data_IF_353264355004
#
_entry.id   IF_353264355004
#
_cell.length_a   1.000
_cell.length_b   1.000
_cell.length_c   1.000
_cell.angle_alpha   90.00
_cell.angle_beta   90.00
_cell.angle_gamma   90.00
#
_symmetry.space_group_name_H-M   'P 1'
#
loop_
_entity.id
_entity.type
_entity.pdbx_description
1 polymer ?
#
# COMPACT_ATOMS: atom_id res chain seq x y z
N UNK A 1 -10.61 -42.34 1.18
CA UNK A 1 -11.59 -41.18 0.49
C UNK A 1 -13.02 -41.07 1.25
N UNK A 2 -13.90 -41.83 1.15
CA UNK A 2 -15.42 -41.49 2.73
C UNK A 2 -15.09 -40.26 3.34
N UNK A 3 -14.36 -40.23 4.10
CA UNK A 3 -14.18 -39.00 5.40
C UNK A 3 -13.32 -37.42 4.52
N UNK A 4 -12.88 -37.21 3.30
CA UNK A 4 -12.58 -36.43 2.96
C UNK A 4 -14.39 -35.96 2.40
N UNK A 5 -14.77 -37.12 1.11
CA UNK A 5 -16.14 -36.59 0.99
C UNK A 5 -17.29 -36.63 1.73
N UNK A 6 -17.39 -36.85 3.17
CA UNK A 6 -18.28 -36.42 4.01
C UNK A 6 -18.17 -34.99 4.54
N UNK A 7 -16.59 -34.27 4.75
CA UNK A 7 -16.21 -33.37 5.23
C UNK A 7 -16.55 -32.23 4.28
N UNK A 8 -16.15 -32.74 2.70
CA UNK A 8 -16.69 -31.52 1.69
C UNK A 8 -17.79 -31.17 1.91
N UNK A 9 -18.88 -31.93 1.78
CA UNK A 9 -20.46 -32.31 2.27
C UNK A 9 -20.96 -31.55 3.25
N UNK A 10 -20.29 -31.48 4.54
CA UNK A 10 -20.18 -30.68 5.43
C UNK A 10 -20.17 -29.47 5.45
N UNK A 11 -18.98 -29.19 4.72
CA UNK A 11 -18.51 -27.67 4.25
C UNK A 11 -20.38 -27.50 3.30
N UNK A 12 -20.16 -27.80 2.44
CA UNK A 12 -21.15 -27.70 2.04
C UNK A 12 -22.35 -27.27 2.29
N UNK A 13 -23.35 -28.02 3.34
CA UNK A 13 -24.02 -28.06 3.97
C UNK A 13 -24.00 -26.90 4.59
N UNK A 14 -22.69 -26.49 5.98
CA UNK A 14 -22.87 -25.28 6.57
C UNK A 14 -22.76 -24.04 5.47
N UNK A 15 -22.44 -23.81 4.60
CA UNK A 15 -22.57 -23.09 3.92
C UNK A 15 -23.08 -22.50 3.22
N UNK A 16 -24.36 -23.54 2.25
CA UNK A 16 -25.70 -23.71 2.46
C UNK A 16 -26.95 -23.08 3.31
N UNK A 17 -26.73 -23.52 4.60
CA UNK A 17 -27.31 -23.59 5.73
C UNK A 17 -26.96 -21.99 6.07
N UNK A 18 -25.91 -21.51 6.30
CA UNK A 18 -25.52 -20.05 6.82
C UNK A 18 -25.78 -18.81 5.41
N UNK A 19 -25.94 -19.17 4.48
CA UNK A 19 -27.06 -18.41 3.37
C UNK A 19 -28.65 -18.75 3.48
N UNK A 20 -28.97 -19.78 4.21
CA UNK A 20 -30.40 -19.79 4.20
C UNK A 20 -30.41 -18.56 6.01
N UNK A 21 -29.63 -18.79 6.51
CA UNK A 21 -30.35 -18.38 8.18
C UNK A 21 -29.78 -17.30 7.53
N UNK A 22 -28.99 -16.04 6.77
CA UNK A 22 -28.49 -14.82 6.26
C UNK A 22 -30.12 -14.88 5.40
N UNK A 23 -30.86 -15.33 4.45
CA UNK A 23 -31.84 -14.97 3.82
C UNK A 23 -32.84 -14.99 4.85
N UNK A 24 -33.37 -15.91 5.70
CA UNK A 24 -34.18 -15.71 6.41
C UNK A 24 -33.84 -14.98 7.36
N UNK A 25 -33.06 -14.38 7.87
CA UNK A 25 -32.97 -12.90 8.67
C UNK A 25 -33.08 -12.06 8.13
N UNK A 26 -32.79 -11.72 6.44
CA UNK A 26 -33.20 -10.91 6.09
C UNK A 26 -34.41 -10.62 5.73
N UNK A 27 -35.15 -11.66 5.44
CA UNK A 27 -36.65 -11.90 5.06
C UNK A 27 -37.26 -11.46 6.87
N UNK A 28 -37.01 -11.48 7.80
CA UNK A 28 -37.67 -11.60 8.76
C UNK A 28 -37.91 -10.00 9.00
N UNK A 29 -37.39 -8.85 8.41
CA UNK A 29 -38.04 -7.50 8.49
C UNK A 29 -37.28 -7.19 9.90
N UNK A 30 -36.72 -7.47 10.78
CA UNK A 30 -35.46 -7.44 11.63
C UNK A 30 -34.20 -6.74 11.15
N UNK A 31 -33.69 -6.14 10.13
CA UNK A 31 -32.79 -5.96 9.82
C UNK A 31 -32.71 -4.54 9.38
N UNK A 32 -32.74 -3.72 10.58
CA UNK A 32 -33.08 -1.77 10.26
C UNK A 32 -31.11 -1.25 10.16
N UNK A 33 -30.14 -2.05 10.25
CA UNK A 33 -28.82 -1.49 9.44
C UNK A 33 -28.27 -2.89 8.91
N UNK A 34 -28.16 -2.35 7.38
CA UNK A 34 -27.27 -2.90 6.48
C UNK A 34 -26.16 -2.11 6.34
N UNK A 35 -25.22 -2.95 6.53
CA UNK A 35 -23.55 -2.97 7.05
C UNK A 35 -23.02 -3.41 5.18
N UNK A 36 -21.93 -2.10 4.67
CA UNK A 36 -21.09 -2.64 3.86
C UNK A 36 -19.57 -2.47 4.57
N UNK A 37 -18.61 -2.98 4.17
CA UNK A 37 -17.38 -2.94 4.33
C UNK A 37 -16.07 -2.36 3.69
N UNK A 38 -17.00 -1.79 2.04
CA UNK A 38 -16.13 -0.99 1.08
C UNK A 38 -17.07 -0.71 0.43
N UNK A 39 -16.76 0.37 -0.84
CA UNK A 39 -17.77 0.42 -1.51
C UNK A 39 -18.47 -0.74 -2.60
N UNK A 40 -17.45 -1.33 -3.03
CA UNK A 40 -17.79 -2.20 -4.34
C UNK A 40 -18.72 -3.30 -3.26
N UNK A 41 -19.20 -3.45 -2.25
CA UNK A 41 -20.43 -4.04 -1.04
C UNK A 41 -21.24 -3.03 -1.24
N UNK A 42 -21.86 -2.01 -1.53
CA UNK A 42 -22.82 -0.99 -1.70
C UNK A 42 -23.75 -1.61 -2.83
N UNK A 43 -23.49 -2.39 -3.75
CA UNK A 43 -24.80 -3.13 -4.80
C UNK A 43 -25.22 -3.64 -4.29
N UNK A 44 -24.42 -4.92 -3.13
CA UNK A 44 -25.04 -5.71 -2.86
C UNK A 44 -26.23 -5.33 -1.46
N UNK A 45 -25.58 -4.56 -1.20
CA UNK A 45 -26.79 -4.16 -0.24
C UNK A 45 -28.10 -3.42 -0.69
N UNK A 46 -28.19 -2.95 -1.81
CA UNK A 46 -29.56 -2.92 -2.68
C UNK A 46 -30.13 -3.58 -2.85
N UNK A 47 -30.22 -4.87 -3.22
CA UNK A 47 -30.01 -5.89 -3.13
C UNK A 47 -30.77 -7.17 -2.20
N UNK A 48 -30.20 -7.12 -1.11
CA UNK A 48 -30.53 -7.33 0.61
C UNK A 48 -31.52 -6.22 1.03
N UNK A 49 -31.41 -5.17 0.85
CA UNK A 49 -33.07 -4.07 1.42
C UNK A 49 -33.89 -4.39 0.48
N UNK A 50 -33.80 -4.48 -0.79
CA UNK A 50 -34.91 -4.98 -1.66
C UNK A 50 -35.46 -6.31 -1.22
N UNK A 51 -34.42 -6.97 -0.80
CA UNK A 51 -35.32 -8.54 -0.37
C UNK A 51 -35.65 -8.23 0.94
N UNK A 52 -35.14 -7.77 2.40
CA UNK A 52 -35.44 -7.35 3.23
C UNK A 52 -36.92 -6.12 3.64
N UNK A 53 -37.20 -5.43 2.22
CA UNK A 53 -38.44 -4.67 2.24
C UNK A 53 -39.57 -6.07 1.46
N UNK A 54 -39.15 -6.99 1.45
CA UNK A 54 -40.08 -7.95 0.83
C UNK A 54 -40.92 -7.64 -0.62
N UNK A 55 -40.00 -6.80 -1.56
CA UNK A 55 -40.30 -6.34 -2.40
C UNK A 55 -39.81 -7.01 -3.86
N UNK A 56 -40.56 -7.34 -4.80
CA UNK A 56 -40.07 -8.00 -6.31
C UNK A 56 -39.25 -7.58 -6.82
N UNK A 57 -38.89 -7.64 -7.90
CA UNK A 57 -38.35 -7.15 -8.90
C UNK A 57 -39.16 -5.96 -9.70
N UNK A 58 -40.00 -6.72 -9.69
CA UNK A 58 -41.36 -6.12 -10.69
C UNK A 58 -41.73 -4.35 -10.15
N UNK A 59 -41.80 -4.96 -8.41
CA UNK A 59 -42.84 -3.75 -7.61
C UNK A 59 -41.53 -2.52 -7.69
N UNK A 60 -40.25 -3.27 -7.79
CA UNK A 60 -39.18 -2.14 -7.50
C UNK A 60 -39.01 -1.55 -9.08
N UNK A 61 -39.08 -2.25 -10.29
CA UNK A 61 -39.07 -1.82 -11.56
C UNK A 61 -40.59 -0.69 -11.13
N UNK A 62 -41.56 -0.41 -11.16
CA UNK A 62 -43.49 -0.16 -11.14
C UNK A 62 -42.48 1.07 -10.29
N UNK A 63 -41.95 0.97 -9.14
CA UNK A 63 -41.70 2.24 -8.34
C UNK A 63 -40.72 3.32 -8.92
N UNK A 64 -39.78 2.96 -9.59
CA UNK A 64 -38.40 3.50 -9.82
C UNK A 64 -38.98 3.75 -11.40
N UNK A 65 -40.33 3.14 -12.02
CA UNK A 65 -40.85 3.60 -13.34
C UNK A 65 -39.24 2.88 -14.47
N UNK A 66 -38.77 1.58 -14.03
CA UNK A 66 -38.13 0.86 -14.99
C UNK A 66 -38.77 -0.49 -15.33
N UNK A 67 -38.15 -0.93 -16.46
CA UNK A 67 -38.49 -2.43 -17.08
C UNK A 67 -38.19 -3.16 -16.27
N UNK A 68 -38.65 -4.16 -15.82
CA UNK A 68 -38.74 -4.85 -14.74
C UNK A 68 -36.95 -6.29 -15.43
N UNK A 69 -36.91 -6.24 -16.79
CA UNK A 69 -36.24 -7.04 -17.47
C UNK A 69 -34.61 -6.19 -17.02
N UNK A 70 -34.76 -4.56 -16.67
CA UNK A 70 -33.57 -3.69 -16.43
C UNK A 70 -33.00 -3.84 -15.35
N UNK A 71 -34.20 -4.06 -14.11
CA UNK A 71 -33.63 -4.67 -12.88
C UNK A 71 -33.26 -5.56 -12.64
N UNK A 72 -33.43 -6.65 -13.53
CA UNK A 72 -33.26 -8.03 -13.62
C UNK A 72 -31.81 -8.24 -13.89
N UNK A 73 -31.43 -7.64 -14.68
CA UNK A 73 -29.90 -7.62 -15.78
C UNK A 73 -29.18 -7.09 -14.72
N UNK A 74 -29.47 -5.99 -13.71
CA UNK A 74 -28.53 -5.22 -12.86
C UNK A 74 -28.77 -6.14 -11.76
N UNK A 75 -29.37 -6.51 -11.30
CA UNK A 75 -29.26 -7.29 -10.01
C UNK A 75 -28.39 -8.73 -10.10
N UNK A 76 -28.55 -9.33 -11.62
CA UNK A 76 -27.71 -10.41 -12.37
C UNK A 76 -26.41 -10.09 -12.01
N UNK A 77 -26.07 -9.02 -12.39
CA UNK A 77 -24.46 -8.16 -12.50
C UNK A 77 -24.03 -7.46 -11.26
N UNK A 78 -24.68 -7.48 -10.22
CA UNK A 78 -24.43 -7.09 -8.63
C UNK A 78 -24.15 -5.22 -9.31
N UNK A 79 -25.53 -4.80 -10.43
CA UNK A 79 -25.32 -3.54 -10.80
C UNK A 79 -23.93 -2.99 -11.05
N UNK A 80 -23.14 -3.95 -11.51
CA UNK A 80 -21.79 -3.60 -11.85
C UNK A 80 -21.80 -2.62 -13.34
N UNK A 81 -22.43 -2.81 -14.32
CA UNK A 81 -22.71 -1.87 -15.26
C UNK A 81 -23.77 -0.50 -14.86
N UNK A 82 -24.47 -0.34 -13.74
CA UNK A 82 -24.89 1.02 -13.35
C UNK A 82 -23.97 2.15 -12.69
N UNK A 83 -24.82 3.31 -13.43
CA UNK A 83 -23.89 4.82 -12.97
C UNK A 83 -24.28 4.81 -11.53
N UNK A 84 -23.62 5.98 -11.03
CA UNK A 84 -23.98 6.39 -9.45
C UNK A 84 -25.63 7.14 -9.56
N UNK A 85 -25.89 7.62 -10.42
CA UNK A 85 -27.18 8.35 -10.72
C UNK A 85 -28.29 7.12 -10.44
N UNK A 86 -28.19 6.50 -10.87
CA UNK A 86 -29.21 4.96 -11.21
C UNK A 86 -29.30 4.53 -9.71
N UNK A 87 -28.10 4.16 -9.30
CA UNK A 87 -27.75 3.49 -7.52
C UNK A 87 -28.51 4.34 -6.72
N UNK A 88 -28.44 5.86 -6.82
CA UNK A 88 -29.31 6.95 -6.04
C UNK A 88 -30.86 6.52 -6.24
N UNK A 89 -31.15 6.43 -7.55
CA UNK A 89 -32.71 6.09 -7.83
C UNK A 89 -33.05 4.72 -7.29
N UNK A 90 -32.16 4.05 -6.95
CA UNK A 90 -32.50 2.49 -6.82
C UNK A 90 -32.41 2.63 -4.80
N UNK A 91 -31.78 3.71 -4.70
CA UNK A 91 -31.66 3.64 -3.03
C UNK A 91 -32.56 4.84 -2.70
N UNK A 92 -33.07 5.82 -3.19
CA UNK A 92 -34.34 6.43 -2.88
C UNK A 92 -35.51 5.40 -3.17
N UNK A 93 -35.97 4.84 -4.20
CA UNK A 93 -36.88 4.43 -3.87
C UNK A 93 -37.20 2.87 -2.86
N UNK A 94 -36.05 2.94 -2.26
CA UNK A 94 -35.82 1.45 -1.43
C UNK A 94 -35.85 1.98 0.08
N UNK A 95 -35.66 3.95 0.11
CA UNK A 95 -36.08 5.01 1.40
C UNK A 95 -34.62 4.48 2.11
N UNK A 96 -33.56 4.07 1.36
CA UNK A 96 -32.33 3.87 2.17
C UNK A 96 -31.86 5.22 2.33
N UNK A 97 -31.26 5.64 4.23
CA UNK A 97 -30.34 6.51 4.47
C UNK A 97 -29.05 5.91 4.27
N UNK A 98 -28.69 6.19 2.69
CA UNK A 98 -27.21 5.96 2.61
C UNK A 98 -26.24 7.17 3.36
N UNK A 99 -25.70 7.15 4.43
CA UNK A 99 -24.70 8.06 5.12
C UNK A 99 -23.32 7.76 4.86
N UNK A 100 -22.72 8.53 3.96
CA UNK A 100 -21.51 8.19 3.55
C UNK A 100 -20.38 8.90 4.94
N UNK A 101 -20.13 7.62 5.62
CA UNK A 101 -18.33 8.46 6.54
C UNK A 101 -17.54 7.95 6.13
N UNK A 102 -17.37 8.91 4.98
CA UNK A 102 -15.85 8.82 4.03
C UNK A 102 -14.58 9.24 5.05
N UNK A 103 -14.27 8.07 5.48
CA UNK A 103 -12.79 7.65 6.31
C UNK A 103 -11.98 7.85 5.68
N UNK A 104 -11.12 8.66 5.86
CA UNK A 104 -9.52 8.12 4.90
C UNK A 104 -9.09 6.70 5.46
N UNK A 105 -9.41 5.24 4.88
CA UNK A 105 -8.89 4.47 4.99
C UNK A 105 -7.15 4.81 5.37
N UNK A 106 -6.63 4.76 6.64
CA UNK A 106 -5.55 4.78 6.91
C UNK A 106 -4.92 3.94 6.38
N UNK A 107 -4.76 3.99 4.59
CA UNK A 107 -3.97 3.81 4.05
C UNK A 107 -2.77 4.69 5.01
N UNK A 108 -2.17 4.58 5.79
CA UNK A 108 -1.49 5.83 6.83
C UNK A 108 -0.64 6.41 5.19
N UNK A 109 -0.80 7.89 5.17
CA UNK A 109 0.67 8.52 5.36
C UNK A 109 1.43 7.95 5.72
N UNK A 110 2.12 7.67 5.68
CA UNK A 110 3.46 6.57 6.18
C UNK A 110 4.61 7.98 6.29
N UNK A 111 4.87 8.57 6.70
CA UNK A 111 5.37 9.35 7.35
C UNK A 111 5.83 8.49 8.75
N UNK A 112 7.64 8.19 8.87
CA UNK A 112 8.49 7.52 9.26
C UNK A 112 7.45 7.67 11.30
N UNK A 113 6.31 7.78 11.42
CA UNK A 113 5.19 8.17 12.57
C UNK A 113 4.68 6.21 12.62
N UNK A 114 5.13 5.71 12.50
CA UNK A 114 4.40 4.47 12.94
C UNK A 114 5.99 3.98 14.89
N UNK A 115 5.30 4.87 15.68
CA UNK A 115 5.74 4.49 16.63
C UNK A 115 6.35 3.09 17.10
N UNK A 116 7.60 3.07 17.62
CA UNK A 116 8.50 1.34 17.80
C UNK A 116 7.79 0.73 18.22
N UNK A 117 6.18 0.92 18.91
CA UNK A 117 5.59 0.32 20.16
C UNK A 117 4.74 -0.68 18.91
N UNK A 118 4.30 -0.10 18.11
CA UNK A 118 3.58 -0.88 16.92
C UNK A 118 4.21 -1.52 15.73
N UNK A 119 5.42 -2.06 15.85
CA UNK A 119 6.12 -2.91 14.71
C UNK A 119 5.70 -3.82 15.02
N UNK A 120 5.86 -4.82 14.22
CA UNK A 120 5.47 -6.31 14.42
C UNK A 120 7.00 -6.70 13.87
N UNK A 121 8.32 -6.95 14.94
CA UNK A 121 9.24 -7.41 14.48
C UNK A 121 9.80 -9.02 13.51
N UNK A 122 8.40 -9.98 14.45
CA UNK A 122 8.53 -10.90 13.68
C UNK A 122 8.41 -11.11 11.58
N UNK A 123 7.20 -10.05 11.43
CA UNK A 123 7.07 -9.72 9.98
C UNK A 123 8.04 -9.34 8.87
N UNK A 124 9.48 -8.82 9.60
CA UNK A 124 10.45 -8.26 8.79
C UNK A 124 11.16 -9.41 8.02
N UNK A 125 12.22 -8.87 6.93
CA UNK A 125 12.51 -10.41 5.98
C UNK A 125 13.64 -10.54 6.49
N UNK A 126 14.13 -11.04 7.72
CA UNK A 126 15.37 -11.57 8.34
C UNK A 126 16.01 -12.27 7.23
N UNK A 127 15.96 -13.24 6.90
CA UNK A 127 16.41 -14.34 6.29
C UNK A 127 17.04 -13.74 4.84
N UNK A 128 16.71 -12.55 4.32
CA UNK A 128 16.81 -11.38 3.57
C UNK A 128 18.11 -10.60 3.62
N UNK A 129 17.67 -9.97 5.01
CA UNK A 129 18.58 -8.68 5.77
C UNK A 129 20.38 -9.74 6.15
N UNK A 130 19.66 -10.96 6.40
CA UNK A 130 21.31 -11.39 7.12
C UNK A 130 21.71 -11.97 6.03
N UNK A 131 21.35 -12.58 4.66
CA UNK A 131 22.02 -12.71 3.79
C UNK A 131 23.21 -11.91 3.15
N UNK A 132 22.02 -10.71 3.08
CA UNK A 132 23.03 -9.52 2.64
C UNK A 132 23.66 -8.57 3.29
N UNK A 133 24.01 -9.37 4.47
CA UNK A 133 25.54 -8.92 5.63
C UNK A 133 24.71 -7.69 6.53
N UNK A 134 23.15 -7.03 6.60
CA UNK A 134 22.94 -6.15 6.77
C UNK A 134 23.31 -5.85 8.40
N UNK A 135 23.79 -6.88 9.10
CA UNK A 135 23.81 -7.40 10.60
C UNK A 135 24.99 -6.95 10.91
N UNK A 136 25.95 -7.03 9.95
CA UNK A 136 27.34 -7.39 10.41
C UNK A 136 28.62 -6.86 11.58
N UNK A 137 27.61 -5.51 11.69
CA UNK A 137 28.15 -4.66 12.43
C UNK A 137 28.28 -4.75 13.99
N UNK A 138 27.08 -6.08 14.18
CA UNK A 138 26.55 -5.92 15.43
C UNK A 138 26.22 -7.99 15.85
N UNK A 139 26.14 -8.65 14.62
CA UNK A 139 25.68 -9.71 14.83
C UNK A 139 26.24 -10.55 14.10
N UNK A 140 27.24 -11.98 14.39
CA UNK A 140 28.50 -12.84 13.65
C UNK A 140 27.77 -14.19 13.68
N UNK A 141 26.14 -14.17 14.21
CA UNK A 141 25.99 -15.75 14.71
C UNK A 141 25.34 -16.83 13.28
N UNK A 142 24.72 -17.35 13.64
CA UNK A 142 24.68 -18.59 12.40
C UNK A 142 22.81 -18.00 11.79
N UNK A 143 22.52 -18.27 10.88
CA UNK A 143 21.08 -18.02 10.06
C UNK A 143 20.48 -18.27 10.98
N UNK A 144 20.14 -19.84 11.70
CA UNK A 144 19.06 -20.11 12.69
C UNK A 144 19.11 -19.19 13.65
N UNK A 145 20.37 -18.57 14.22
CA UNK A 145 20.30 -17.82 15.18
C UNK A 145 19.96 -16.25 15.60
N UNK A 146 20.15 -16.00 13.96
CA UNK A 146 19.52 -14.60 13.81
C UNK A 146 17.90 -14.95 13.50
N UNK A 147 17.16 -16.14 12.90
CA UNK A 147 15.84 -15.96 12.95
C UNK A 147 15.08 -16.11 14.76
N UNK A 148 15.98 -17.22 15.85
CA UNK A 148 15.30 -17.06 16.67
C UNK A 148 15.88 -16.34 17.40
N UNK A 149 16.53 -14.69 17.49
CA UNK A 149 16.72 -13.85 17.99
C UNK A 149 15.93 -12.58 16.82
N UNK A 150 15.45 -13.03 16.05
CA UNK A 150 14.71 -12.17 14.91
C UNK A 150 13.98 -10.69 15.42
N UNK A 151 13.50 -10.56 16.48
CA UNK A 151 13.22 -9.65 17.28
C UNK A 151 13.99 -8.53 17.46
N UNK A 152 14.67 -9.27 18.58
CA UNK A 152 15.91 -8.18 19.43
C UNK A 152 16.99 -7.98 17.94
N UNK A 153 17.22 -8.54 17.24
CA UNK A 153 18.01 -7.84 16.28
C UNK A 153 17.66 -7.16 15.24
N UNK A 154 15.69 -7.17 14.52
CA UNK A 154 15.27 -6.04 14.07
C UNK A 154 15.11 -5.10 14.65
N UNK A 155 14.91 -5.02 16.07
CA UNK A 155 14.70 -3.95 17.31
C UNK A 155 15.88 -2.95 17.37
N UNK A 156 17.15 -3.46 17.23
CA UNK A 156 18.67 -3.17 17.24
C UNK A 156 18.68 -2.07 15.98
N UNK A 157 18.61 -2.55 15.15
CA UNK A 157 18.67 -2.48 13.65
C UNK A 157 17.97 -1.65 13.27
N UNK A 158 16.63 -1.21 13.72
CA UNK A 158 15.28 0.04 13.77
C UNK A 158 15.95 1.04 14.57
N UNK A 159 16.14 1.05 16.08
CA UNK A 159 16.54 1.72 16.97
C UNK A 159 17.60 2.47 16.76
N UNK A 160 18.84 1.65 15.73
CA UNK A 160 20.49 2.14 15.26
C UNK A 160 19.97 3.64 13.91
N UNK A 161 18.54 3.46 13.87
CA UNK A 161 17.95 4.62 12.58
C UNK A 161 17.76 5.32 12.77
N UNK A 162 16.86 5.30 13.78
CA UNK A 162 15.67 6.08 14.37
C UNK A 162 15.28 6.40 15.48
N UNK A 163 16.23 7.77 15.72
CA UNK A 163 15.78 8.82 16.98
C UNK A 163 14.65 9.62 16.86
N UNK A 164 14.08 9.34 15.94
CA UNK A 164 12.72 10.75 15.66
C UNK A 164 12.24 10.27 14.22
N UNK A 165 10.92 10.50 14.09
CA UNK A 165 10.23 10.81 12.64
C UNK A 165 10.91 11.35 11.89
N UNK A 166 11.24 10.18 10.50
CA UNK A 166 11.97 10.71 9.31
C UNK A 166 10.57 11.52 8.39
N UNK A 167 10.23 12.00 7.99
CA UNK A 167 9.58 12.52 6.70
C UNK A 167 10.32 12.09 5.25
N UNK A 168 9.82 10.92 4.65
CA UNK A 168 9.92 10.07 3.45
C UNK A 168 8.97 10.36 2.27
N UNK A 169 9.49 10.58 1.25
CA UNK A 169 8.39 10.56 0.04
C UNK A 169 9.00 9.36 -0.87
N UNK A 170 8.51 8.30 -0.67
CA UNK A 170 9.11 7.19 -1.26
C UNK A 170 8.29 7.50 -3.27
N UNK A 171 8.91 7.27 -3.63
CA UNK A 171 8.59 7.11 -5.03
C UNK A 171 8.58 4.93 -5.33
N UNK A 172 6.68 5.16 -5.30
CA UNK A 172 6.14 3.57 -5.53
C UNK A 172 5.44 3.49 -6.80
N UNK A 173 5.32 2.49 -7.75
CA UNK A 173 4.58 2.34 -8.72
C UNK A 173 3.80 0.47 -8.52
N UNK A 174 2.57 0.84 -7.48
CA UNK A 174 2.20 -0.30 -7.43
C UNK A 174 1.09 -0.48 -8.18
N UNK A 175 0.64 -1.81 -8.87
CA UNK A 175 -0.48 -1.87 -9.69
C UNK A 175 -1.70 -2.16 -9.08
N UNK A 176 -2.98 -2.04 -9.29
CA UNK A 176 -3.96 -2.57 -8.52
C UNK A 176 -3.70 -4.06 -7.99
N UNK A 177 -4.12 -4.38 -7.08
CA UNK A 177 -3.79 -5.33 -6.65
C UNK A 177 -2.50 -6.12 -5.95
N UNK A 178 -1.52 -5.50 -6.45
CA UNK A 178 -0.43 -5.73 -5.73
C UNK A 178 -0.10 -5.76 -4.39
N UNK A 179 0.22 -6.75 -3.77
CA UNK A 179 0.45 -6.81 -2.32
C UNK A 179 2.29 -5.92 -1.64
N UNK A 180 2.15 -5.51 -1.14
CA UNK A 180 3.57 -4.64 -0.90
C UNK A 180 4.27 -4.67 0.53
N UNK A 181 4.95 -5.73 0.41
CA UNK A 181 6.00 -6.02 1.71
C UNK A 181 6.05 -4.37 2.47
N UNK A 182 5.62 -4.18 3.31
CA UNK A 182 5.65 -2.91 4.23
C UNK A 182 7.32 -2.98 5.42
N UNK A 183 7.24 -3.84 5.84
CA UNK A 183 8.03 -4.78 6.89
C UNK A 183 9.64 -4.19 5.83
N UNK A 184 9.70 -4.99 4.69
CA UNK A 184 10.50 -4.79 3.77
C UNK A 184 10.44 -3.49 3.66
N UNK A 185 9.97 -2.53 3.19
CA UNK A 185 10.22 -1.15 3.09
C UNK A 185 10.67 -0.59 4.12
N UNK A 186 10.32 -0.83 5.43
CA UNK A 186 10.43 -0.03 6.68
C UNK A 186 12.49 -0.35 6.51
N UNK A 187 12.86 -1.72 6.50
CA UNK A 187 14.25 -2.60 6.34
C UNK A 187 14.91 -1.76 5.83
N UNK A 188 14.52 -0.85 4.40
CA UNK A 188 15.16 -1.10 3.26
C UNK A 188 15.67 0.64 3.53
N UNK A 189 14.96 1.34 4.62
CA UNK A 189 14.86 2.74 4.81
C UNK A 189 16.11 2.61 5.91
N UNK A 190 15.59 2.18 6.90
CA UNK A 190 16.71 2.20 7.49
C UNK A 190 17.58 1.64 7.54
N UNK A 191 18.36 1.28 6.45
CA UNK A 191 19.48 0.29 5.71
C UNK A 191 19.82 2.13 5.08
N UNK A 192 18.94 2.56 5.00
CA UNK A 192 19.68 3.91 3.44
C UNK A 192 19.88 5.07 4.90
N UNK A 193 19.38 5.02 5.83
CA UNK A 193 19.90 5.33 6.88
C UNK A 193 20.89 5.49 7.44
N UNK A 194 20.93 4.33 8.17
CA UNK A 194 22.38 3.68 8.63
C UNK A 194 23.35 4.50 7.83
N UNK A 195 23.12 3.82 5.94
CA UNK A 195 24.58 4.03 5.45
C UNK A 195 24.52 5.28 5.20
N UNK A 196 23.83 6.35 5.50
CA UNK A 196 23.93 8.04 5.33
C UNK A 196 24.57 8.42 6.73
N UNK A 197 24.57 7.95 7.12
CA UNK A 197 24.68 8.07 9.13
C UNK A 197 26.16 8.25 8.86
N UNK A 198 26.63 7.13 8.08
CA UNK A 198 28.32 6.55 8.55
C UNK A 198 28.90 7.17 7.14
N UNK A 199 28.05 7.83 5.86
CA UNK A 199 28.83 8.90 5.52
C UNK A 199 29.60 10.38 5.82
N UNK A 200 30.32 10.78 5.95
CA UNK A 200 31.23 11.97 6.05
C UNK A 200 30.19 13.13 5.34
N UNK A 201 29.89 14.09 5.62
CA UNK A 201 29.08 15.18 5.34
C UNK A 201 30.33 16.09 4.98
N UNK A 202 29.98 16.31 3.44
CA UNK A 202 31.31 16.92 2.66
C UNK A 202 30.55 18.72 2.89
N UNK A 203 28.93 19.08 2.88
CA UNK A 203 28.64 20.43 3.18
C UNK A 203 27.64 20.52 4.06
N UNK A 204 27.15 21.66 4.63
CA UNK A 204 25.69 21.38 5.07
C UNK A 204 24.68 22.13 3.58
N UNK A 205 23.45 21.09 4.37
CA UNK A 205 22.70 21.34 3.05
C UNK A 205 22.34 23.09 3.66
N UNK A 206 21.68 23.75 2.84
CA UNK A 206 21.01 24.85 2.27
C UNK A 206 19.84 24.69 1.53
N UNK A 207 18.74 24.92 1.98
CA UNK A 207 17.27 24.65 0.77
C UNK A 207 17.22 25.53 0.08
N UNK A 208 17.79 26.77 -0.07
CA UNK A 208 17.84 27.89 -0.68
C UNK A 208 18.89 27.63 -2.14
N UNK A 209 19.63 26.49 -2.33
CA UNK A 209 20.50 26.04 -3.43
C UNK A 209 19.63 25.59 -4.60
N UNK A 210 18.52 24.89 -4.03
CA UNK A 210 17.68 24.21 -4.99
C UNK A 210 16.58 25.52 -5.74
N UNK A 211 17.34 25.93 -6.78
CA UNK A 211 16.27 27.02 -8.10
C UNK A 211 16.55 25.97 -8.72
N UNK A 212 15.25 26.35 -10.24
CA UNK A 212 15.09 25.75 -11.31
C UNK A 212 16.29 26.25 -11.63
N UNK A 213 17.22 27.35 -12.20
CA UNK A 213 18.50 26.81 -12.65
C UNK A 213 19.23 25.33 -12.29
N UNK A 214 19.18 25.43 -10.83
CA UNK A 214 20.44 24.26 -10.15
C UNK A 214 19.53 22.93 -10.98
N UNK A 215 17.83 23.09 -10.90
CA UNK A 215 17.50 21.68 -11.75
C UNK A 215 18.19 21.16 -12.85
N UNK A 216 17.72 22.57 -13.88
CA UNK A 216 18.58 22.87 -15.04
C UNK A 216 19.48 22.12 -15.27
N UNK A 217 20.64 22.46 -14.17
CA UNK A 217 22.05 21.95 -14.41
C UNK A 217 21.74 20.39 -14.16
N UNK A 218 21.17 20.01 -13.36
CA UNK A 218 21.16 18.99 -12.58
C UNK A 218 20.60 17.70 -13.73
N UNK A 219 20.13 18.04 -14.50
CA UNK A 219 19.26 17.38 -15.36
C UNK A 219 19.84 17.58 -16.68
N UNK A 220 20.65 18.60 -17.04
CA UNK A 220 21.76 18.74 -18.14
C UNK A 220 22.88 17.88 -18.05
N UNK A 221 23.43 16.98 -16.55
CA UNK A 221 24.03 15.94 -16.51
C UNK A 221 23.55 14.71 -17.10
N UNK A 222 22.15 14.19 -17.72
CA UNK A 222 21.58 13.71 -18.34
C UNK A 222 22.14 13.29 -19.52
N UNK A 223 22.99 14.05 -19.92
CA UNK A 223 23.29 14.12 -21.94
C UNK A 223 24.59 13.77 -21.05
N UNK A 224 25.43 13.80 -20.29
CA UNK A 224 27.16 13.68 -20.28
C UNK A 224 27.34 12.09 -20.19
N UNK A 225 28.45 11.61 -20.81
CA UNK A 225 28.87 10.13 -20.46
C UNK A 225 29.20 9.35 -19.03
N UNK A 226 29.68 10.37 -17.95
CA UNK A 226 29.48 9.84 -16.68
C UNK A 226 28.48 10.38 -15.97
N UNK A 227 27.39 10.56 -16.40
CA UNK A 227 26.19 11.53 -15.88
C UNK A 227 25.66 11.11 -14.51
N UNK A 228 25.55 9.97 -14.55
CA UNK A 228 25.04 9.45 -13.10
C UNK A 228 26.11 9.89 -11.74
N UNK A 229 27.47 9.73 -12.22
CA UNK A 229 28.37 10.01 -11.04
C UNK A 229 28.44 11.51 -10.91
N UNK A 230 28.04 12.11 -12.19
CA UNK A 230 28.78 13.80 -11.70
C UNK A 230 27.08 14.42 -11.02
N UNK A 231 26.10 13.60 -11.52
CA UNK A 231 24.81 14.42 -10.39
C UNK A 231 25.22 13.80 -9.03
N UNK A 232 25.80 12.15 -8.59
CA UNK A 232 25.85 12.16 -7.10
C UNK A 232 26.87 13.08 -6.71
N UNK A 233 27.89 13.60 -7.63
CA UNK A 233 28.77 14.51 -6.86
C UNK A 233 27.95 16.05 -7.05
N UNK A 234 27.31 15.97 -8.02
CA UNK A 234 26.40 17.52 -7.78
C UNK A 234 25.60 17.48 -6.48
N UNK A 235 24.72 16.34 -6.52
CA UNK A 235 24.00 16.33 -4.98
C UNK A 235 24.88 16.36 -3.79
N UNK A 236 25.92 15.77 -3.50
CA UNK A 236 27.08 15.84 -2.81
C UNK A 236 27.36 17.11 -2.46
N UNK A 237 27.54 17.72 -3.43
CA UNK A 237 28.50 19.28 -3.61
C UNK A 237 27.00 20.19 -2.58
N UNK A 238 25.88 19.93 -2.70
CA UNK A 238 25.10 20.67 -2.40
C UNK A 238 24.80 20.08 -1.25
N UNK A 239 25.03 18.95 -0.59
CA UNK A 239 25.02 18.64 0.67
C UNK A 239 23.74 17.55 0.87
N UNK A 240 23.53 17.35 -0.26
CA UNK A 240 22.38 16.00 -0.19
C UNK A 240 22.73 14.63 -0.64
N UNK A 241 22.90 13.69 0.34
CA UNK A 241 23.45 12.63 0.02
C UNK A 241 22.92 11.59 -0.49
N UNK A 242 23.23 11.06 -1.64
CA UNK A 242 22.77 9.78 -2.28
C UNK A 242 23.15 7.82 -1.51
N UNK A 243 22.45 7.63 -1.26
CA UNK A 243 22.95 6.30 -0.79
C UNK A 243 22.19 5.40 -1.91
N UNK A 244 22.66 4.32 -2.51
CA UNK A 244 22.35 2.68 -3.30
C UNK A 244 22.43 1.82 -2.65
N UNK A 245 20.87 1.23 -1.94
CA UNK A 245 20.83 -0.10 -1.56
C UNK A 245 19.82 -1.08 -2.43
N UNK A 246 19.94 -1.74 -2.91
CA UNK A 246 19.51 -2.62 -3.69
C UNK A 246 17.73 -3.10 -3.43
N UNK A 247 17.11 -3.15 -3.70
CA UNK A 247 15.24 -3.34 -3.43
C UNK A 247 15.41 -4.50 -2.55
N UNK A 248 14.20 -4.84 -1.63
CA UNK A 248 14.23 -5.97 -0.94
C UNK A 248 12.97 -6.40 -1.62
N UNK A 249 12.97 -7.62 -1.58
CA UNK A 249 11.57 -8.34 -2.38
C UNK A 249 10.27 -8.16 -2.03
N UNK A 250 9.54 -8.08 -2.69
CA UNK A 250 7.98 -7.50 -2.46
C UNK A 250 8.37 -6.17 -1.83
N UNK A 251 9.24 -4.85 -2.61
CA UNK A 251 8.80 -3.62 -2.19
C UNK A 251 8.24 -3.00 -2.91
N UNK A 252 8.36 -2.80 -4.49
CA UNK A 252 8.14 -1.94 -5.62
C UNK A 252 8.17 -0.60 -5.23
N UNK A 253 9.61 -0.34 -4.86
CA UNK A 253 10.30 0.64 -4.43
C UNK A 253 11.30 1.03 -5.59
N UNK A 254 11.18 2.09 -6.41
CA UNK A 254 12.29 2.54 -7.01
C UNK A 254 13.35 3.09 -6.60
N UNK A 255 12.70 4.46 -5.44
CA UNK A 255 13.52 4.88 -4.23
C UNK A 255 13.06 5.54 -3.27
N UNK A 256 13.27 6.70 -2.67
CA UNK A 256 12.66 7.51 -1.45
C UNK A 256 13.80 9.09 -1.16
N UNK A 257 13.48 9.89 -1.09
CA UNK A 257 13.96 10.88 -0.79
C UNK A 257 13.54 10.83 1.17
N UNK A 258 14.35 11.50 2.17
CA UNK A 258 14.48 11.41 3.23
C UNK A 258 15.06 13.00 3.80
N UNK A 259 14.44 13.65 4.97
CA UNK A 259 14.76 14.83 5.59
C UNK A 259 15.39 13.77 7.14
N UNK A 260 16.55 13.68 7.36
CA UNK A 260 17.38 13.47 8.59
C UNK A 260 17.26 14.25 9.86
N UNK A 261 16.91 13.73 10.98
CA UNK A 261 16.81 15.06 11.97
C UNK A 261 17.80 16.25 11.95
N UNK A 262 18.87 15.86 11.44
CA UNK A 262 19.83 16.66 11.25
C UNK A 262 19.94 17.37 10.49
N UNK A 263 18.58 17.83 9.52
CA UNK A 263 17.93 18.34 8.23
C UNK A 263 19.39 18.33 7.15
N UNK A 264 19.49 17.22 6.94
CA UNK A 264 20.58 16.82 6.10
C UNK A 264 19.56 16.01 4.77
N UNK A 265 19.20 15.92 4.02
CA UNK A 265 18.24 15.53 2.89
C UNK A 265 19.64 14.21 2.29
N UNK A 266 18.37 12.88 2.46
CA UNK A 266 18.88 11.83 1.38
C UNK A 266 17.94 11.31 0.33
N UNK A 267 18.91 10.65 -0.59
CA UNK A 267 18.17 10.53 -1.53
C UNK A 267 18.61 8.87 -1.36
N UNK A 268 17.77 8.09 -1.54
CA UNK A 268 17.85 6.21 -1.36
C UNK A 268 17.10 6.12 -2.86
N UNK A 269 18.31 4.95 -3.61
CA UNK A 269 17.94 4.52 -5.31
C UNK A 269 18.09 3.38 -4.91
N UNK A 270 17.36 2.18 -5.74
CA UNK A 270 16.95 0.67 -5.53
C UNK A 270 17.92 -0.09 -7.00
N UNK A 271 18.14 1.00 -8.48
CA UNK A 271 18.68 0.47 -9.09
C UNK A 271 17.78 -0.72 -9.75
N UNK A 272 16.74 -1.12 -9.07
CA UNK A 272 16.02 -2.29 -9.26
C UNK A 272 16.22 -2.88 -10.83
N UNK A 273 16.77 -2.39 -11.94
CA UNK A 273 17.27 -2.59 -12.93
C UNK A 273 18.34 -2.01 -13.58
N UNK A 274 19.54 -3.26 -14.31
CA UNK A 274 20.61 -2.95 -14.28
C UNK A 274 20.76 -2.15 -15.86
N UNK A 275 20.33 -0.84 -15.63
CA UNK A 275 19.91 -0.46 -17.06
C UNK A 275 20.01 1.33 -17.18
N UNK A 276 20.94 1.69 -17.65
CA UNK A 276 21.35 3.20 -17.30
C UNK A 276 20.18 4.39 -17.74
N UNK A 277 19.27 4.56 -18.36
CA UNK A 277 18.04 4.71 -18.44
C UNK A 277 17.13 4.88 -16.86
N UNK A 278 17.53 4.17 -15.71
CA UNK A 278 16.52 4.23 -14.96
C UNK A 278 16.87 5.35 -14.02
N UNK A 279 18.14 5.50 -14.09
CA UNK A 279 18.34 6.90 -13.27
C UNK A 279 17.72 8.23 -13.48
N UNK A 280 17.30 8.28 -15.04
CA UNK A 280 17.19 9.66 -15.47
C UNK A 280 15.63 9.50 -16.09
N UNK A 281 14.93 8.36 -16.65
CA UNK A 281 13.88 8.68 -17.63
C UNK A 281 12.66 7.87 -16.86
N UNK A 282 12.17 8.05 -15.71
CA UNK A 282 10.46 7.68 -15.07
C UNK A 282 10.28 9.40 -15.16
N UNK A 283 9.93 9.87 -16.08
CA UNK A 283 8.46 10.80 -16.27
C UNK A 283 8.39 10.34 -17.67
N UNK A 284 6.66 9.86 -17.81
CA UNK A 284 6.17 9.44 -18.97
C UNK A 284 6.09 10.59 -20.16
N UNK A 285 6.86 11.05 -21.19
CA UNK A 285 6.14 11.55 -21.98
C UNK A 285 6.43 10.34 -23.13
N UNK A 286 4.62 9.74 -23.44
CA UNK A 286 4.42 9.19 -24.33
C UNK A 286 4.19 10.84 -25.51
N UNK A 287 4.53 10.20 -26.61
CA UNK A 287 4.26 11.12 -28.09
C UNK A 287 2.66 11.12 -28.19
#
# INVERSE_FOLDING_TARGET
LAKAEIDALRSEYENLSMQLHEYEALKSGTVEILKASNLEELPKILIRARIAKGLSQRQLAKDIGWKEQQIQRYEAEEYASANLSRLAKVANALELNISEIAEFSAKPKISFDAEKDELAWDQFPIKEMYRRNWFKDFFSGSLDEAVANSEELVEKFVTSSIDKPVQAFARQRVRLGGHVNRYALIAWQCRVIILAQKQKVVRKYNKNVITKEWLTKLVHLSSEEDGPKKAFEYLRNSGINVIVVPHLSQTHLDGAAFLLTSNQPVIGITLRYDRLDNFWFKGEFRP
#
